data_IF_871425651149
#
_entry.id   IF_871425651149
#
_cell.length_a   1.000
_cell.length_b   1.000
_cell.length_c   1.000
_cell.angle_alpha   90.00
_cell.angle_beta   90.00
_cell.angle_gamma   90.00
#
_symmetry.space_group_name_H-M   'P 1'
#
loop_
_entity.id
_entity.type
_entity.pdbx_description
1 polymer ?
#
# COMPACT_ATOMS: atom_id res chain seq x y z
N UNK A 1 -3.33 22.22 7.46
CA UNK A 1 -3.85 21.27 6.16
C UNK A 1 -4.01 19.97 7.01
N UNK A 2 -5.40 19.41 6.35
CA UNK A 2 -5.82 18.06 6.44
C UNK A 2 -5.48 17.31 5.63
N UNK A 3 -4.96 15.96 5.61
CA UNK A 3 -4.73 14.79 4.74
C UNK A 3 -5.27 13.86 4.95
N UNK A 4 -5.53 13.18 3.77
CA UNK A 4 -6.15 11.66 4.14
C UNK A 4 -4.81 10.00 3.68
N UNK A 5 -5.02 9.68 4.38
CA UNK A 5 -4.19 8.45 4.06
C UNK A 5 -4.90 7.28 4.00
N UNK A 6 -3.83 6.34 3.25
CA UNK A 6 -4.73 5.10 2.92
C UNK A 6 -4.14 3.80 3.45
N UNK A 7 -4.21 3.05 3.78
CA UNK A 7 -3.62 1.68 4.76
C UNK A 7 -3.65 0.53 3.12
N UNK A 8 -2.10 -0.10 3.28
CA UNK A 8 -1.60 -1.58 2.69
C UNK A 8 -2.35 -2.31 3.18
N UNK A 9 -1.54 -3.94 2.67
CA UNK A 9 -1.83 -5.03 2.69
C UNK A 9 -1.15 -5.32 4.07
N UNK A 10 -1.86 -5.80 5.19
CA UNK A 10 -1.17 -6.33 6.65
C UNK A 10 -2.15 -5.36 7.75
N UNK A 11 -3.22 -4.46 7.18
CA UNK A 11 -4.10 -3.72 7.55
C UNK A 11 -5.38 -4.23 8.04
N UNK A 12 -5.73 -5.57 6.98
CA UNK A 12 -7.09 -6.22 7.54
C UNK A 12 -7.09 -7.37 8.59
N UNK A 13 -8.30 -7.19 8.75
CA UNK A 13 -8.83 -8.08 10.50
C UNK A 13 -10.67 -8.54 9.65
N UNK A 14 -10.70 -9.99 10.13
CA UNK A 14 -12.40 -10.42 10.23
C UNK A 14 -12.82 -9.51 11.11
N UNK A 15 -14.30 -8.89 9.92
CA UNK A 15 -15.12 -8.15 10.57
C UNK A 15 -15.20 -6.86 9.95
N UNK A 16 -14.06 -6.26 9.43
CA UNK A 16 -14.29 -4.98 8.48
C UNK A 16 -14.82 -4.61 7.90
N UNK A 17 -15.35 -3.67 8.20
CA UNK A 17 -16.58 -3.60 6.79
C UNK A 17 -17.68 -3.78 7.36
N UNK A 18 -18.57 -4.53 8.07
CA UNK A 18 -19.46 -5.20 8.49
C UNK A 18 -20.55 -3.90 9.01
N UNK A 19 -19.70 -2.92 9.93
CA UNK A 19 -20.49 -1.82 10.44
C UNK A 19 -21.08 -0.62 9.93
N UNK A 20 -19.84 -0.55 8.67
CA UNK A 20 -20.47 0.21 7.47
C UNK A 20 -21.67 -0.13 6.35
N UNK A 21 -21.34 -1.23 6.21
CA UNK A 21 -22.43 -2.35 5.11
C UNK A 21 -24.04 -2.00 6.33
N UNK A 22 -23.87 -2.34 7.58
CA UNK A 22 -25.23 -2.30 8.26
C UNK A 22 -25.78 -0.70 8.51
N UNK A 23 -24.98 0.02 8.94
CA UNK A 23 -25.44 1.21 8.51
C UNK A 23 -25.07 2.38 7.96
N UNK A 24 -24.87 1.93 6.88
CA UNK A 24 -24.41 3.14 5.70
C UNK A 24 -25.29 2.35 4.47
N UNK A 25 -26.08 3.29 3.96
CA UNK A 25 -26.78 2.75 2.37
C UNK A 25 -26.14 2.77 1.72
N UNK A 26 -25.36 3.57 1.59
CA UNK A 26 -24.02 4.06 -0.07
C UNK A 26 -22.97 3.25 0.42
N UNK A 27 -22.45 2.94 1.81
CA UNK A 27 -21.59 1.62 1.94
C UNK A 27 -22.30 0.08 1.25
N UNK A 28 -23.58 -0.11 2.15
CA UNK A 28 -24.16 -1.56 1.52
C UNK A 28 -23.81 -1.62 0.06
N UNK A 29 -24.27 -0.53 -0.88
CA UNK A 29 -24.48 -0.33 -2.37
C UNK A 29 -23.11 -0.76 -3.06
N UNK A 30 -22.25 -0.44 -2.67
CA UNK A 30 -20.37 -0.44 -3.17
C UNK A 30 -20.20 -1.38 -2.48
N UNK A 31 -20.37 -2.03 -1.49
CA UNK A 31 -20.01 -3.43 -0.92
C UNK A 31 -20.63 -4.44 -1.97
N UNK A 32 -21.97 -4.27 -2.23
CA UNK A 32 -22.95 -5.04 -2.83
C UNK A 32 -22.25 -5.41 -4.41
N UNK A 33 -22.18 -3.89 -5.03
CA UNK A 33 -21.58 -3.72 -6.52
C UNK A 33 -20.40 -4.50 -6.45
N UNK A 34 -19.43 -4.52 -5.50
CA UNK A 34 -17.90 -4.87 -5.52
C UNK A 34 -17.77 -6.60 -5.26
N UNK A 35 -18.89 -7.41 -4.47
CA UNK A 35 -19.24 -8.98 -4.64
C UNK A 35 -19.73 -9.12 -6.52
N UNK A 36 -20.36 -8.27 -7.15
CA UNK A 36 -20.84 -8.64 -8.46
C UNK A 36 -19.52 -8.22 -9.62
N UNK A 37 -18.76 -7.11 -9.14
CA UNK A 37 -17.30 -6.80 -10.29
C UNK A 37 -16.36 -7.67 -9.68
N UNK A 38 -16.26 -8.26 -8.87
CA UNK A 38 -15.31 -9.12 -8.63
C UNK A 38 -15.48 -10.45 -8.98
N UNK A 39 -17.40 -11.43 -8.98
CA UNK A 39 -17.67 -12.48 -9.39
C UNK A 39 -17.73 -13.27 -8.04
N UNK A 40 -17.47 -12.41 -6.89
CA UNK A 40 -17.69 -14.00 -5.98
C UNK A 40 -17.90 -13.12 -4.42
N UNK A 41 -18.35 -13.65 -3.47
CA UNK A 41 -18.81 -12.82 -2.38
C UNK A 41 -17.42 -12.47 -1.41
N UNK A 42 -16.62 -11.65 -1.70
CA UNK A 42 -15.52 -11.10 -0.32
C UNK A 42 -16.27 -10.28 0.71
N UNK A 43 -17.38 -9.88 0.85
CA UNK A 43 -17.98 -9.62 1.74
C UNK A 43 -17.88 -10.76 2.80
N UNK A 44 -18.45 -11.57 2.36
CA UNK A 44 -18.81 -13.19 3.45
C UNK A 44 -17.18 -13.05 3.50
N UNK A 45 -16.27 -13.02 3.14
CA UNK A 45 -14.84 -13.04 3.74
C UNK A 45 -14.34 -11.75 4.70
N UNK A 46 -14.36 -11.17 3.73
CA UNK A 46 -14.45 -9.59 4.83
C UNK A 46 -15.17 -9.53 6.48
N UNK A 47 -16.28 -9.63 6.49
CA UNK A 47 -17.40 -9.61 7.46
C UNK A 47 -17.15 -11.05 8.64
N UNK A 48 -17.29 -12.44 7.87
CA UNK A 48 -17.17 -13.63 8.70
C UNK A 48 -15.97 -14.50 8.33
N UNK A 49 -16.01 -14.38 7.33
CA UNK A 49 -14.04 -15.63 6.94
C UNK A 49 -13.78 -15.58 8.23
N UNK A 50 -12.54 -16.39 7.73
CA UNK A 50 -11.47 -16.58 8.40
C UNK A 50 -9.77 -15.66 8.00
N UNK A 51 -9.44 -15.68 9.21
CA UNK A 51 -7.59 -15.18 8.73
C UNK A 51 -6.84 -15.71 7.66
N UNK A 52 -6.94 -16.96 8.00
CA UNK A 52 -6.05 -17.44 6.89
C UNK A 52 -7.11 -16.99 5.15
N UNK A 53 -8.27 -16.98 4.50
CA UNK A 53 -9.08 -16.36 3.78
C UNK A 53 -8.50 -15.06 3.31
N UNK A 54 -8.75 -14.21 4.39
CA UNK A 54 -8.13 -12.87 4.25
C UNK A 54 -6.81 -12.69 4.10
N UNK A 55 -5.91 -13.29 4.63
CA UNK A 55 -4.62 -13.08 3.95
C UNK A 55 -4.32 -14.00 2.06
N UNK A 56 -5.14 -14.24 1.98
CA UNK A 56 -4.93 -14.56 0.17
C UNK A 56 -4.50 -13.15 -0.45
N UNK A 57 -3.06 -12.95 -1.23
CA UNK A 57 -2.98 -11.42 -2.18
C UNK A 57 -4.23 -11.02 -2.64
N UNK A 58 -4.98 -11.99 -3.21
CA UNK A 58 -5.87 -11.72 -4.35
C UNK A 58 -7.72 -11.33 -3.40
N UNK A 59 -7.43 -11.73 -2.03
CA UNK A 59 -8.73 -11.65 -0.96
C UNK A 59 -8.08 -10.39 -0.51
N UNK A 60 -6.76 -10.13 0.35
CA UNK A 60 -6.42 -8.74 1.02
C UNK A 60 -6.72 -7.70 0.38
N UNK A 61 -6.00 -7.79 -0.79
CA UNK A 61 -5.48 -6.37 -1.50
C UNK A 61 -7.39 -5.46 -2.26
N UNK A 62 -7.84 -6.74 -2.29
CA UNK A 62 -9.43 -5.72 -2.47
C UNK A 62 -10.05 -5.83 -1.18
N UNK A 63 -10.03 -6.59 -0.24
CA UNK A 63 -11.03 -6.02 1.35
C UNK A 63 -10.00 -4.96 1.21
N UNK A 64 -9.03 -4.43 1.59
CA UNK A 64 -8.12 -3.29 2.63
C UNK A 64 -8.57 -1.95 1.01
N UNK A 65 -8.76 -2.22 0.08
CA UNK A 65 -9.39 -0.86 -1.07
C UNK A 65 -10.81 -0.86 -0.48
N UNK A 66 -11.84 -1.65 -0.52
CA UNK A 66 -12.78 -1.91 -0.17
C UNK A 66 -13.33 -0.68 0.94
N UNK A 67 -12.58 -1.67 1.88
CA UNK A 67 -13.21 -0.28 3.41
C UNK A 67 -12.13 0.72 2.77
N UNK A 68 -11.37 0.82 2.74
CA UNK A 68 -10.56 2.48 2.65
C UNK A 68 -10.96 3.45 1.98
N UNK A 69 -12.25 2.80 0.38
CA UNK A 69 -12.54 4.21 -0.23
C UNK A 69 -14.11 3.94 0.08
N UNK A 70 -14.50 3.39 0.54
CA UNK A 70 -16.01 3.06 1.01
C UNK A 70 -16.21 4.03 2.18
N UNK A 71 -15.20 3.78 2.34
CA UNK A 71 -15.24 4.77 4.58
C UNK A 71 -14.84 6.24 4.06
N UNK A 72 -14.25 6.40 3.00
CA UNK A 72 -14.04 8.03 2.75
C UNK A 72 -15.07 8.15 2.16
N UNK A 73 -16.20 7.98 0.89
CA UNK A 73 -16.94 7.84 0.44
C UNK A 73 -18.13 8.08 1.22
N UNK A 74 -18.36 7.22 2.22
CA UNK A 74 -19.17 7.99 3.33
C UNK A 74 -19.07 8.62 4.14
N UNK A 75 -17.67 9.51 3.92
CA UNK A 75 -17.76 10.70 5.03
C UNK A 75 -18.17 11.75 4.43
N UNK A 76 -18.94 11.91 3.20
CA UNK A 76 -19.58 12.77 2.15
C UNK A 76 -18.75 14.20 2.00
N UNK A 77 -19.29 15.58 2.94
CA UNK A 77 -19.26 16.52 2.93
C UNK A 77 -17.89 16.71 3.83
N UNK A 78 -17.59 15.89 4.82
CA UNK A 78 -16.54 16.19 5.55
C UNK A 78 -14.95 15.28 4.66
N UNK A 79 -15.38 15.11 3.90
CA UNK A 79 -14.46 13.91 2.81
C UNK A 79 -13.73 15.67 2.62
N UNK A 80 -13.25 16.38 3.02
CA UNK A 80 -11.93 16.96 2.09
C UNK A 80 -10.70 17.60 2.36
N UNK A 81 -9.99 16.34 1.56
CA UNK A 81 -8.52 16.16 1.72
C UNK A 81 -7.54 17.74 1.05
N UNK A 82 -6.62 18.66 1.83
CA UNK A 82 -5.52 19.25 0.95
C UNK A 82 -5.11 18.50 0.21
N UNK A 83 -4.53 17.01 0.61
CA UNK A 83 -3.40 16.27 -0.17
C UNK A 83 -4.53 14.61 0.24
N UNK A 84 -3.70 13.85 -0.53
CA UNK A 84 -3.56 12.41 -0.21
C UNK A 84 -2.67 11.22 -0.54
N UNK A 85 -2.61 10.64 0.26
CA UNK A 85 -1.48 9.67 -0.31
C UNK A 85 -1.80 8.42 0.11
N UNK A 86 -1.28 7.12 -0.35
CA UNK A 86 -1.41 5.65 0.06
C UNK A 86 0.11 4.98 0.28
N UNK A 87 -0.05 3.90 1.17
CA UNK A 87 0.71 2.91 1.07
C UNK A 87 0.36 1.70 0.05
N UNK A 88 1.48 1.60 -0.71
CA UNK A 88 1.58 0.27 -1.41
C UNK A 88 0.10 0.20 -2.20
N UNK A 89 -0.60 -0.42 -2.17
CA UNK A 89 -2.24 -0.85 -2.53
C UNK A 89 -3.01 0.72 -2.09
N UNK A 90 -2.61 1.27 -1.15
CA UNK A 90 -3.34 2.19 -0.15
C UNK A 90 -3.08 3.53 -1.30
N UNK A 91 -2.06 3.42 -2.15
CA UNK A 91 -2.02 4.45 -3.20
C UNK A 91 -3.50 4.18 -4.56
N UNK A 92 -4.07 3.16 -4.64
CA UNK A 92 -5.31 3.03 -5.76
C UNK A 92 -6.20 3.55 -4.95
N UNK A 93 -6.64 3.24 -3.54
CA UNK A 93 -7.24 3.93 -3.34
C UNK A 93 -7.64 5.65 -2.67
N UNK A 94 -6.31 5.75 -2.43
CA UNK A 94 -6.22 7.76 -2.77
C UNK A 94 -6.13 8.21 -3.63
N UNK A 95 -6.79 7.30 -5.30
CA UNK A 95 -6.68 7.69 -6.35
C UNK A 95 -8.09 7.59 -6.82
N UNK A 96 -8.64 7.05 -6.30
CA UNK A 96 -10.26 6.64 -6.39
C UNK A 96 -10.80 7.73 -5.21
N UNK A 97 -9.66 7.75 -4.41
CA UNK A 97 -11.02 9.05 -3.44
C UNK A 97 -10.63 10.39 -3.57
N UNK A 98 -9.81 10.43 -4.57
CA UNK A 98 -9.66 11.82 -5.30
C UNK A 98 -10.12 12.15 -6.02
N UNK A 99 -10.85 11.18 -6.68
CA UNK A 99 -11.33 11.34 -8.13
C UNK A 99 -10.53 11.10 -9.15
N UNK A 100 -9.34 10.52 -9.16
CA UNK A 100 -8.74 10.19 -10.19
C UNK A 100 -8.79 9.07 -11.14
N UNK A 101 -9.54 8.10 -10.23
CA UNK A 101 -10.53 6.84 -11.19
C UNK A 101 -11.86 6.86 -10.92
N UNK A 102 -12.12 5.74 -11.64
CA UNK A 102 -13.88 5.47 -10.76
C UNK A 102 -13.82 4.43 -9.62
N UNK A 103 -14.58 4.41 -9.06
CA UNK A 103 -14.51 3.17 -7.89
C UNK A 103 -14.75 1.66 -8.51
N UNK A 104 -15.19 1.29 -9.29
CA UNK A 104 -15.29 0.19 -10.44
C UNK A 104 -13.97 0.12 -11.10
N UNK A 105 -13.26 1.11 -11.50
CA UNK A 105 -11.94 1.11 -12.49
C UNK A 105 -10.79 0.56 -11.13
N UNK A 106 -10.76 1.76 -10.10
CA UNK A 106 -10.26 1.22 -9.40
C UNK A 106 -10.50 -0.08 -8.41
N UNK A 107 -11.32 -0.78 -8.14
CA UNK A 107 -11.66 -1.83 -7.43
C UNK A 107 -11.00 -3.31 -9.22
N UNK A 108 -11.37 -2.77 -10.28
CA UNK A 108 -10.80 -3.91 -11.39
C UNK A 108 -9.10 -4.07 -11.43
N UNK A 109 -8.90 -2.22 -11.52
CA UNK A 109 -7.32 -2.84 -11.27
C UNK A 109 -6.79 -3.58 -10.00
N UNK A 110 -7.21 -2.98 -8.81
CA UNK A 110 -6.71 -3.62 -7.80
C UNK A 110 -6.82 -5.73 -7.62
N UNK A 111 -8.08 -5.74 -8.18
CA UNK A 111 -7.67 -6.96 -8.46
C UNK A 111 -6.83 -7.79 -9.59
N UNK A 112 -6.71 -6.80 -10.48
CA UNK A 112 -5.74 -7.17 -11.77
C UNK A 112 -4.14 -7.36 -11.00
N UNK A 113 -4.04 -6.35 -10.03
CA UNK A 113 -2.82 -6.33 -9.44
C UNK A 113 -2.52 -7.42 -8.10
N UNK A 114 -3.54 -7.97 -7.26
CA UNK A 114 -3.80 -8.78 -6.98
C UNK A 114 -3.18 -10.40 -7.35
N UNK A 115 -3.80 -10.79 -8.49
CA UNK A 115 -4.04 -11.74 -9.16
C UNK A 115 -2.13 -11.65 -9.63
N UNK A 116 -1.72 -10.69 -10.30
CA UNK A 116 -0.98 -10.68 -10.94
C UNK A 116 0.39 -10.78 -10.22
N UNK A 117 0.58 -10.37 -8.79
CA UNK A 117 1.55 -10.31 -7.85
C UNK A 117 1.76 -12.00 -7.11
N UNK A 118 0.13 -12.35 -6.78
CA UNK A 118 0.06 -13.85 -7.13
C UNK A 118 1.27 -14.74 -7.66
N UNK A 119 0.44 -14.52 -9.11
CA UNK A 119 1.68 -15.39 -9.99
C UNK A 119 2.62 -15.06 -9.83
N UNK A 120 3.40 -13.60 -10.16
CA UNK A 120 4.71 -13.26 -9.74
C UNK A 120 5.52 -13.93 -8.52
N UNK A 121 4.59 -14.04 -7.50
CA UNK A 121 5.17 -15.22 -6.28
C UNK A 121 5.54 -16.12 -6.40
N UNK A 122 4.34 -17.09 -7.39
CA UNK A 122 4.63 -18.64 -7.59
C UNK A 122 6.07 -18.79 -8.72
N UNK A 123 6.25 -17.84 -9.56
CA UNK A 123 6.90 -17.96 -10.93
C UNK A 123 8.12 -17.47 -10.25
N UNK A 124 8.44 -16.51 -9.55
CA UNK A 124 9.90 -16.11 -8.29
C UNK A 124 9.60 -16.14 -6.86
N UNK A 125 9.64 -17.14 -6.54
CA UNK A 125 9.60 -17.33 -5.11
C UNK A 125 10.61 -16.66 -4.59
N UNK A 126 9.90 -15.11 -3.49
CA UNK A 126 10.90 -14.63 -2.76
C UNK A 126 10.06 -14.18 -1.32
N UNK A 127 10.42 -12.97 -1.07
CA UNK A 127 9.92 -12.72 0.61
C UNK A 127 10.65 -11.36 0.80
N UNK A 128 9.82 -10.85 2.13
CA UNK A 128 10.38 -9.66 2.98
C UNK A 128 11.10 -9.86 4.34
N UNK A 129 12.19 -8.51 4.91
CA UNK A 129 11.89 -9.04 6.36
C UNK A 129 11.96 -7.22 6.74
N UNK A 130 11.32 -7.06 7.58
CA UNK A 130 11.22 -5.90 8.99
C UNK A 130 12.63 -6.03 9.46
N UNK A 131 13.63 -4.10 9.21
CA UNK A 131 14.25 -4.14 9.55
C UNK A 131 14.71 -3.20 10.47
N UNK A 132 15.02 -2.83 12.17
CA UNK A 132 14.85 -2.26 12.61
C UNK A 132 15.93 -1.54 13.44
N UNK A 133 15.95 0.02 13.50
CA UNK A 133 17.08 0.30 14.69
C UNK A 133 18.29 0.97 13.57
N UNK A 134 18.33 0.85 12.09
CA UNK A 134 19.47 1.13 11.50
C UNK A 134 19.35 2.00 10.65
N UNK A 135 20.11 3.12 10.33
CA UNK A 135 19.67 4.15 9.36
C UNK A 135 19.78 3.33 7.77
N UNK A 136 19.02 4.16 7.26
CA UNK A 136 18.55 3.73 5.79
C UNK A 136 19.56 3.35 4.71
N UNK A 137 20.63 4.27 5.00
CA UNK A 137 21.95 4.19 4.12
C UNK A 137 22.71 2.61 4.30
N UNK A 138 22.54 2.58 5.64
CA UNK A 138 23.24 1.23 6.41
C UNK A 138 22.68 -0.14 5.45
N UNK A 139 21.02 0.23 5.69
CA UNK A 139 20.57 -1.13 5.30
C UNK A 139 20.38 -1.18 3.62
N UNK A 140 20.52 0.07 3.05
CA UNK A 140 20.99 -0.07 1.40
C UNK A 140 22.21 -0.77 1.38
N UNK A 141 23.26 -0.46 1.84
CA UNK A 141 25.08 -0.69 1.53
C UNK A 141 25.01 -2.25 1.71
N UNK A 142 24.64 -2.57 2.72
CA UNK A 142 23.90 -4.01 2.95
C UNK A 142 23.32 -5.31 1.93
N UNK A 143 22.18 -4.29 1.18
CA UNK A 143 21.39 -4.96 0.24
C UNK A 143 22.14 -5.02 -0.87
N UNK A 144 22.88 -3.84 -1.02
CA UNK A 144 23.66 -3.74 -2.40
C UNK A 144 24.88 -4.64 -2.20
N UNK A 145 25.70 -5.39 -0.69
CA UNK A 145 26.68 -5.90 -0.91
C UNK A 145 26.29 -7.38 -0.97
N UNK A 146 25.02 -8.22 -0.57
CA UNK A 146 24.37 -9.27 -0.61
C UNK A 146 24.11 -9.60 -1.99
N UNK A 147 23.22 -8.65 -2.80
CA UNK A 147 22.83 -9.11 -4.08
C UNK A 147 24.22 -9.31 -5.10
N UNK A 148 23.63 -10.39 -5.52
CA UNK A 148 24.35 -10.79 -6.80
C UNK A 148 23.35 -11.21 -8.03
N UNK A 149 23.96 -11.48 -9.37
CA UNK A 149 23.05 -12.03 -10.41
C UNK A 149 22.28 -13.07 -9.81
N UNK A 150 21.00 -12.58 -10.36
CA UNK A 150 19.99 -14.14 -9.81
C UNK A 150 19.91 -14.13 -8.44
N UNK A 151 19.84 -13.19 -7.57
CA UNK A 151 20.13 -13.19 -6.55
C UNK A 151 19.71 -12.16 -5.50
N UNK A 152 18.63 -11.62 -5.57
CA UNK A 152 18.93 -10.24 -5.35
C UNK A 152 17.86 -9.56 -4.09
N UNK A 153 18.33 -8.77 -3.19
CA UNK A 153 17.23 -8.07 -1.87
C UNK A 153 17.63 -6.46 -2.08
N UNK A 154 16.90 -5.80 -2.20
CA UNK A 154 16.78 -4.60 -2.12
C UNK A 154 16.08 -3.54 -1.18
N UNK A 155 16.04 -2.46 -0.83
CA UNK A 155 14.99 -1.44 0.07
C UNK A 155 13.86 -1.43 -0.55
N UNK A 156 12.66 -2.35 0.03
CA UNK A 156 11.38 -2.04 -0.67
C UNK A 156 10.08 -0.93 0.10
N UNK A 157 10.26 -0.78 1.57
CA UNK A 157 9.43 0.49 1.91
C UNK A 157 10.28 1.10 3.14
N UNK A 158 10.08 2.34 2.66
CA UNK A 158 10.98 3.58 3.77
C UNK A 158 9.40 3.63 4.52
N UNK A 159 9.29 2.92 5.54
CA UNK A 159 8.04 3.40 6.13
C UNK A 159 8.38 4.59 7.60
N UNK A 160 9.31 4.55 8.28
CA UNK A 160 9.75 5.89 9.29
C UNK A 160 11.26 5.77 10.07
N UNK A 161 11.42 7.15 9.86
CA UNK A 161 12.98 6.85 10.67
C UNK A 161 13.16 5.49 11.08
N UNK A 162 14.23 4.45 11.05
CA UNK A 162 14.73 3.55 11.42
C UNK A 162 13.62 2.40 11.43
N UNK A 163 13.06 2.25 10.54
CA UNK A 163 12.09 1.03 10.10
C UNK A 163 12.12 1.22 8.76
N UNK A 164 12.45 0.16 8.03
CA UNK A 164 12.51 -0.27 6.53
C UNK A 164 12.71 -1.53 6.13
N UNK A 165 12.00 -1.87 5.16
CA UNK A 165 11.21 -3.42 5.27
C UNK A 165 12.17 -3.54 3.65
N UNK A 166 13.09 -4.79 3.15
CA UNK A 166 13.70 -5.24 2.41
C UNK A 166 12.77 -6.56 1.63
N UNK A 167 12.79 -6.56 0.51
CA UNK A 167 12.33 -7.51 -0.14
C UNK A 167 13.47 -8.24 -1.25
N UNK A 168 13.22 -9.36 -1.35
CA UNK A 168 13.91 -10.36 -2.63
C UNK A 168 13.90 -11.66 -2.31
N UNK A 169 15.10 -12.49 -3.29
CA UNK A 169 14.93 -13.69 -2.75
C UNK A 169 15.37 -14.29 -1.67
N UNK A 170 14.98 -15.42 -1.46
CA UNK A 170 14.70 -16.11 0.53
C UNK A 170 16.02 -15.79 0.65
N UNK A 171 16.92 -16.33 -0.71
CA UNK A 171 18.71 -16.34 0.42
C UNK A 171 19.44 -15.53 0.81
N UNK A 172 18.63 -14.15 -0.29
CA UNK A 172 19.13 -12.74 -0.27
C UNK A 172 18.76 -12.15 1.23
N UNK A 173 17.52 -12.09 1.32
CA UNK A 173 17.00 -11.82 2.15
C UNK A 173 17.97 -12.19 3.87
N UNK A 174 17.57 -13.99 3.72
CA UNK A 174 18.64 -14.21 5.12
C UNK A 174 19.76 -13.97 5.40
N UNK A 175 20.87 -13.62 3.80
CA UNK A 175 22.04 -13.26 4.20
C UNK A 175 22.27 -11.77 4.70
N UNK A 176 20.94 -10.77 4.24
CA UNK A 176 21.01 -9.68 4.28
C UNK A 176 20.52 -9.22 5.71
N UNK A 177 19.60 -10.09 6.69
CA UNK A 177 19.24 -10.52 7.65
C UNK A 177 20.48 -10.35 8.91
N UNK A 178 21.27 -11.64 8.92
CA UNK A 178 22.25 -11.85 9.56
C UNK A 178 23.32 -10.52 9.60
N UNK A 179 23.65 -10.25 8.16
CA UNK A 179 24.56 -8.63 8.35
C UNK A 179 23.94 -7.99 8.69
N UNK A 180 23.00 -7.40 8.83
CA UNK A 180 22.10 -6.54 9.37
C UNK A 180 21.99 -6.60 11.02
N UNK A 181 21.89 -7.96 11.70
CA UNK A 181 21.80 -7.59 12.38
C UNK A 181 23.56 -7.79 13.49
N UNK A 182 24.32 -8.24 12.44
CA UNK A 182 25.55 -8.36 13.15
C UNK A 182 25.89 -6.58 13.14
N UNK A 183 25.24 -6.05 12.12
CA UNK A 183 25.82 -4.44 12.13
C UNK A 183 25.26 -3.59 12.97
N UNK A 184 24.28 -4.13 13.95
CA UNK A 184 23.44 -3.63 15.05
C UNK A 184 21.75 -3.41 15.04
N UNK A 185 21.27 -3.73 13.75
CA UNK A 185 20.28 -4.24 13.79
C UNK A 185 19.41 -4.56 15.05
N UNK A 186 18.09 -3.71 15.80
CA UNK A 186 17.76 -4.25 17.23
C UNK A 186 17.05 -5.23 16.26
N UNK A 187 16.46 -5.13 15.15
CA UNK A 187 15.65 -6.23 14.69
C UNK A 187 15.48 -6.75 13.02
N UNK A 188 15.93 -7.92 12.78
CA UNK A 188 15.84 -8.25 11.42
C UNK A 188 14.58 -9.21 11.22
N UNK A 189 13.40 -9.19 10.92
CA UNK A 189 12.56 -9.93 11.04
C UNK A 189 11.52 -10.23 9.95
N UNK A 190 12.18 -11.48 9.24
CA UNK A 190 11.26 -11.68 8.11
C UNK A 190 9.83 -11.65 8.29
N UNK A 191 9.14 -11.34 6.98
CA UNK A 191 7.49 -11.41 7.38
C UNK A 191 6.81 -12.56 6.37
N UNK A 192 6.00 -12.69 7.18
CA UNK A 192 4.45 -13.37 6.61
C UNK A 192 3.90 -13.43 5.83
N UNK A 193 4.31 -13.15 4.35
CA UNK A 193 4.35 -12.74 3.06
C UNK A 193 4.34 -13.52 1.84
N UNK A 194 3.75 -13.78 0.81
CA UNK A 194 3.77 -14.62 -0.14
C UNK A 194 5.20 -14.02 -1.19
N UNK A 195 5.50 -13.43 -0.79
CA UNK A 195 6.34 -12.69 -2.31
C UNK A 195 7.54 -11.58 -2.14
N UNK A 196 8.16 -11.40 -2.87
CA UNK A 196 9.35 -10.41 -2.86
C UNK A 196 8.24 -8.99 -3.22
N UNK A 197 7.59 -8.37 -2.85
CA UNK A 197 6.92 -6.97 -3.06
C UNK A 197 7.86 -5.77 -3.83
N UNK A 198 7.83 -5.15 -4.37
CA UNK A 198 8.19 -4.00 -4.91
C UNK A 198 9.91 -4.04 -5.16
N UNK A 199 9.91 -5.12 -5.55
CA UNK A 199 11.19 -5.37 -5.76
C UNK A 199 11.27 -6.02 -7.27
N UNK A 200 12.04 -5.83 -8.08
CA UNK A 200 13.09 -6.44 -9.96
C UNK A 200 12.05 -7.77 -9.68
N UNK A 201 11.91 -8.65 -8.38
CA UNK A 201 11.01 -10.10 -8.83
C UNK A 201 9.63 -10.12 -9.29
N UNK A 202 9.17 -8.46 -8.76
CA UNK A 202 7.68 -8.44 -9.58
C UNK A 202 7.43 -7.67 -11.04
N UNK A 203 8.85 -8.14 -11.43
CA UNK A 203 8.60 -7.09 -12.93
C UNK A 203 7.20 -7.94 -14.31
N UNK A 204 7.88 -9.50 -13.85
CA UNK A 204 6.04 -10.09 -14.32
C UNK A 204 4.33 -9.50 -14.25
N UNK A 205 4.58 -9.50 -12.55
CA UNK A 205 3.23 -8.40 -12.19
C UNK A 205 3.33 -6.93 -12.32
N UNK A 206 4.21 -6.20 -12.90
CA UNK A 206 4.05 -5.26 -13.35
C UNK A 206 4.01 -4.87 -14.96
N UNK A 207 3.73 -5.97 -16.04
CA UNK A 207 3.95 -6.22 -17.36
C UNK A 207 2.48 -6.21 -16.95
N UNK A 208 1.71 -6.93 -16.30
CA UNK A 208 -0.16 -7.70 -16.83
C UNK A 208 -0.23 -6.55 -16.28
N UNK A 209 0.26 -5.65 -15.13
CA UNK A 209 -0.93 -5.19 -14.97
C UNK A 209 -0.65 -3.18 -15.50
N UNK A 210 0.39 -3.15 -16.04
CA UNK A 210 0.22 -2.59 -17.25
C UNK A 210 -0.49 -2.20 -18.02
N UNK A 211 -0.79 -3.52 -18.52
CA UNK A 211 -1.65 -3.67 -20.02
C UNK A 211 -3.12 -3.37 -19.52
N UNK A 212 -3.44 -3.51 -18.23
CA UNK A 212 -5.04 -2.74 -17.57
C UNK A 212 -4.80 -1.44 -16.71
N UNK A 213 -3.48 -1.13 -16.57
CA UNK A 213 -3.57 0.55 -16.14
C UNK A 213 -3.65 1.44 -17.60
N UNK A 214 -2.86 0.99 -18.72
CA UNK A 214 -3.01 1.96 -19.47
C UNK A 214 -4.20 1.97 -20.50
N UNK A 215 -5.50 0.97 -20.02
CA UNK A 215 -6.77 0.90 -20.89
C UNK A 215 -7.74 1.33 -19.31
N UNK A 216 -7.64 2.18 -18.65
CA UNK A 216 -7.92 2.24 -17.39
C UNK A 216 -8.15 4.51 -17.71
N UNK A 217 -9.16 4.71 -17.97
CA UNK A 217 -9.01 6.09 -17.69
C UNK A 217 -9.06 6.93 -16.23
N UNK A 218 -7.95 7.66 -16.55
CA UNK A 218 -6.98 8.41 -15.39
C UNK A 218 -7.85 10.00 -15.65
N UNK A 219 -8.38 10.81 -14.29
CA UNK A 219 -8.43 12.17 -14.68
C UNK A 219 -7.83 12.92 -13.50
N UNK A 220 -7.86 13.89 -13.68
CA UNK A 220 -7.10 15.31 -12.70
C UNK A 220 -7.71 14.76 -11.15
N UNK A 221 -6.54 14.56 -10.16
CA UNK A 221 -7.26 14.50 -8.95
C UNK A 221 -7.82 15.92 -8.49
N UNK A 222 -8.45 15.69 -7.27
CA UNK A 222 -9.24 16.97 -6.63
C UNK A 222 -8.41 17.76 -5.52
N UNK A 223 -7.40 16.92 -5.67
CA UNK A 223 -6.02 17.48 -4.63
C UNK A 223 -5.19 16.63 -5.15
N UNK A 224 -3.75 16.95 -4.71
CA UNK A 224 -2.67 16.29 -5.00
C UNK A 224 -2.33 14.96 -4.26
N UNK A 225 -1.83 14.17 -5.22
CA UNK A 225 -1.56 12.58 -4.95
C UNK A 225 -0.29 12.54 -4.95
N UNK A 226 0.21 11.99 -3.47
CA UNK A 226 1.54 11.67 -3.30
C UNK A 226 2.11 10.63 -3.20
N UNK A 227 2.72 10.00 -4.58
CA UNK A 227 2.89 8.87 -4.92
C UNK A 227 4.13 7.93 -4.40
N UNK A 228 4.05 6.93 -4.23
CA UNK A 228 5.17 6.09 -3.64
C UNK A 228 6.32 5.87 -4.21
N UNK A 229 6.49 6.09 -5.60
CA UNK A 229 8.02 5.84 -6.31
C UNK A 229 8.76 6.85 -6.09
N UNK A 230 8.41 8.28 -6.00
CA UNK A 230 9.22 9.25 -5.92
C UNK A 230 8.97 10.38 -4.33
N UNK A 231 7.26 9.98 -3.82
CA UNK A 231 7.38 10.30 -2.81
C UNK A 231 6.67 12.13 -2.80
N UNK A 232 6.90 12.33 -3.87
CA UNK A 232 5.87 13.78 -4.70
C UNK A 232 4.60 13.88 -4.84
N UNK A 233 4.21 15.01 -4.70
CA UNK A 233 2.70 15.22 -5.25
C UNK A 233 2.65 15.46 -6.52
N UNK A 234 1.47 14.67 -7.39
CA UNK A 234 1.15 14.68 -8.62
C UNK A 234 -0.22 14.87 -8.67
N UNK A 235 -0.72 15.68 -10.22
CA UNK A 235 -1.70 15.81 -10.30
C UNK A 235 -1.98 15.73 -11.61
N UNK A 236 -1.22 15.48 -12.61
CA UNK A 236 -1.50 15.58 -13.84
C UNK A 236 -1.50 13.65 -14.11
N UNK A 237 -2.80 13.06 -14.89
CA UNK A 237 -3.47 12.26 -15.34
C UNK A 237 -2.00 10.95 -15.63
N UNK A 238 -1.23 11.67 -16.72
CA UNK A 238 -0.60 10.54 -17.61
C UNK A 238 1.28 10.74 -16.25
N UNK A 239 1.20 10.97 -15.16
CA UNK A 239 2.20 11.42 -14.86
C UNK A 239 1.94 10.26 -14.02
N UNK A 240 0.92 10.68 -12.96
CA UNK A 240 0.08 9.14 -12.33
C UNK A 240 -0.04 8.14 -12.84
N UNK A 241 -0.63 8.10 -13.88
CA UNK A 241 -0.37 6.47 -14.68
C UNK A 241 0.73 5.55 -14.83
N UNK A 242 2.06 6.19 -15.01
CA UNK A 242 3.42 6.11 -15.27
C UNK A 242 3.89 5.69 -13.69
N UNK A 243 3.49 6.37 -13.07
CA UNK A 243 4.32 6.43 -11.43
C UNK A 243 3.28 5.05 -11.26
N UNK A 244 2.30 4.66 -10.91
CA UNK A 244 1.40 3.47 -10.72
C UNK A 244 1.89 2.48 -11.59
N UNK A 245 2.48 2.72 -12.98
CA UNK A 245 2.98 1.18 -13.69
C UNK A 245 4.47 1.30 -12.67
N UNK A 246 5.11 2.08 -12.24
CA UNK A 246 6.44 1.78 -11.86
C UNK A 246 6.17 1.34 -10.36
N UNK A 247 5.63 1.54 -9.88
CA UNK A 247 5.43 0.88 -8.62
C UNK A 247 5.79 -0.34 -7.77
N UNK A 248 5.27 -1.31 -8.98
CA UNK A 248 5.69 -2.45 -7.98
C UNK A 248 6.97 -2.82 -8.09
N UNK A 249 7.58 -2.37 -8.91
CA UNK A 249 9.31 -2.95 -9.20
C UNK A 249 10.19 -1.54 -8.30
N UNK A 250 9.15 -0.25 -7.92
CA UNK A 250 9.64 0.51 -7.19
C UNK A 250 9.85 0.68 -5.62
N UNK A 251 10.23 1.09 -4.92
CA UNK A 251 10.68 1.19 -3.24
C UNK A 251 9.20 2.38 -3.18
N UNK A 252 8.60 1.84 -1.92
CA UNK A 252 7.74 2.76 -1.42
C UNK A 252 8.19 4.02 -0.60
N UNK A 253 8.62 5.11 -0.94
CA UNK A 253 9.22 6.04 -0.25
C UNK A 253 7.63 6.64 1.07
N UNK A 254 7.36 6.10 1.67
CA UNK A 254 6.70 6.90 2.52
C UNK A 254 7.20 7.91 3.75
N UNK A 255 7.98 7.70 4.01
CA UNK A 255 8.32 8.31 5.08
C UNK A 255 8.93 10.00 3.94
N UNK A 256 9.47 9.81 3.00
CA UNK A 256 9.74 11.17 1.64
C UNK A 256 7.81 11.62 1.43
N UNK A 257 7.18 10.74 1.29
CA UNK A 257 6.14 11.32 1.30
C UNK A 257 5.39 11.98 2.20
N UNK A 258 5.13 11.49 3.33
CA UNK A 258 4.61 12.08 4.45
C UNK A 258 5.83 13.42 5.23
N UNK A 259 7.00 13.51 4.93
CA UNK A 259 7.49 14.82 5.05
C UNK A 259 7.56 15.68 3.85
N UNK A 260 7.45 15.67 2.81
CA UNK A 260 6.68 16.31 1.33
C UNK A 260 5.04 16.69 2.43
N UNK A 261 4.35 16.13 2.68
CA UNK A 261 3.21 16.41 2.53
C UNK A 261 2.97 17.39 4.07
N UNK A 262 3.93 17.44 5.18
CA UNK A 262 4.15 18.21 5.55
C UNK A 262 4.77 19.61 5.67
N UNK A 263 5.64 19.72 5.17
CA UNK A 263 6.41 20.88 4.30
C UNK A 263 5.25 21.35 3.40
N UNK A 264 4.47 20.84 2.82
CA UNK A 264 3.65 21.86 2.21
C UNK A 264 2.00 22.08 2.79
N UNK A 265 2.47 21.79 4.52
CA UNK A 265 1.53 22.44 5.23
C UNK A 265 0.71 21.53 5.90
N UNK A 266 0.71 19.90 5.75
CA UNK A 266 -0.27 19.36 6.13
C UNK A 266 -0.14 18.91 7.66
N UNK A 267 -0.68 18.99 8.66
CA UNK A 267 -0.74 19.09 9.95
C UNK A 267 -1.77 18.38 10.78
N UNK A 268 -2.34 17.58 10.16
CA UNK A 268 -3.86 16.67 10.67
C UNK A 268 -3.86 15.38 9.61
N UNK A 269 -3.64 14.45 10.17
CA UNK A 269 -3.42 13.38 8.83
C UNK A 269 -4.82 12.22 9.64
N UNK A 270 -5.73 12.26 8.46
CA UNK A 270 -6.70 11.12 8.83
C UNK A 270 -6.65 9.76 8.01
N UNK A 271 -6.14 8.72 8.57
CA UNK A 271 -6.03 7.53 8.02
C UNK A 271 -7.89 6.59 7.59
N UNK A 272 -8.08 6.75 6.56
CA UNK A 272 -8.94 6.09 5.72
C UNK A 272 -9.15 4.28 5.60
N UNK A 273 -9.26 3.17 6.28
CA UNK A 273 -8.78 2.36 6.17
C UNK A 273 -8.78 1.45 7.62
N UNK A 274 -8.79 -0.26 7.61
CA UNK A 274 -8.74 -0.78 8.62
C UNK A 274 -7.66 -0.60 9.39
N UNK A 275 -7.47 -1.03 10.77
CA UNK A 275 -6.03 -0.69 11.48
C UNK A 275 -5.97 1.15 11.84
N UNK A 276 -4.93 1.01 12.35
CA UNK A 276 -3.79 2.26 12.40
C UNK A 276 -2.30 2.24 12.41
N UNK A 277 -1.97 1.33 11.41
CA UNK A 277 -0.75 1.26 11.02
C UNK A 277 0.09 2.53 10.65
N UNK A 278 -0.53 3.36 9.54
CA UNK A 278 -0.27 4.70 9.09
C UNK A 278 -0.03 6.31 10.07
N UNK A 279 -1.02 5.94 11.38
CA UNK A 279 -0.70 6.78 12.02
C UNK A 279 0.43 6.44 12.91
N UNK A 280 0.77 5.12 13.51
CA UNK A 280 1.60 4.84 14.37
C UNK A 280 3.42 5.17 13.19
N UNK A 281 3.29 4.90 11.94
CA UNK A 281 4.42 5.75 11.00
C UNK A 281 4.39 7.12 10.94
N UNK A 282 3.60 7.72 10.68
CA UNK A 282 3.01 9.36 10.29
C UNK A 282 3.87 10.25 12.00
N UNK A 283 3.48 9.72 13.33
CA UNK A 283 3.97 10.00 14.70
C UNK A 283 5.47 9.54 14.77
N UNK A 284 5.97 8.55 14.24
CA UNK A 284 7.47 8.30 14.31
C UNK A 284 8.16 9.18 13.52
N UNK A 285 7.51 10.15 11.88
CA UNK A 285 8.16 10.72 11.46
C UNK A 285 8.26 11.92 11.66
N UNK A 286 6.73 12.61 12.08
CA UNK A 286 7.00 13.73 12.61
C UNK A 286 5.56 14.10 14.03
N UNK A 287 6.16 13.95 15.03
CA UNK A 287 5.56 13.94 16.43
C UNK A 287 4.69 15.60 16.63
N UNK A 288 4.84 16.60 15.97
CA UNK A 288 4.00 17.64 16.20
C UNK A 288 2.89 17.43 15.03
N UNK A 289 2.31 16.67 14.42
CA UNK A 289 1.67 16.75 13.27
C UNK A 289 0.41 15.85 14.41
N UNK A 290 -1.32 15.87 14.05
CA UNK A 290 -1.75 15.17 14.64
C UNK A 290 -2.34 13.67 13.61
N UNK A 291 -2.26 12.70 14.23
CA UNK A 291 -2.77 11.23 13.11
C UNK A 291 -3.85 10.56 13.97
N UNK A 292 -4.71 10.38 13.47
CA UNK A 292 -5.90 9.54 13.83
C UNK A 292 -6.41 8.98 12.62
N UNK A 293 -7.66 8.00 13.09
CA UNK A 293 -8.46 6.95 11.85
C UNK A 293 -9.79 7.37 11.80
N UNK A 294 -10.24 7.33 10.82
CA UNK A 294 -12.22 7.54 10.67
C UNK A 294 -12.31 6.60 11.98
N UNK A 295 -13.55 6.70 12.92
CA UNK A 295 -14.20 6.43 13.91
C UNK A 295 -15.06 5.49 13.74
#
# INVERSE_FOLDING_TARGET
MKAFVFPGQGSQFVGMGKDLYDNNALAKELFDKADEILGFKITDIMFAGTDDQLKETKVTQPAVFLHSVISALCLGEEFKPAMVAGHSLGEFSALVAAGAMAFEDGLKLVAARANAMQKACEANPGTMAAIIGLPDEKVEEVCAEVSTEGNVVVAANYNCPGQLVISGNVDAINAACEKLKAAGAKRALPLKVGGAFHSPLMQPAKDELQAAIEKTTFSAPKCPVYQNVDGKPHTDPAEIQQNLIAQLTSSVRWTSSVQAMIADGADDFTECGPGKALQGMIGRIDKTVAAHGIA
#
